data_IF_373764592470
#
_entry.id   IF_373764592470
#
_cell.length_a   1.000
_cell.length_b   1.000
_cell.length_c   1.000
_cell.angle_alpha   90.00
_cell.angle_beta   90.00
_cell.angle_gamma   90.00
#
_symmetry.space_group_name_H-M   'P 1'
#
loop_
_entity.id
_entity.type
_entity.pdbx_description
1 polymer ?
#
# COMPACT_ATOMS: atom_id res chain seq x y z
N UNK A 1 0.08 -25.81 0.26
CA UNK A 1 -0.31 -24.56 0.48
C UNK A 1 -0.08 -24.33 -0.29
N UNK A 2 -1.36 -23.00 -1.07
CA UNK A 2 -1.53 -21.84 -1.75
C UNK A 2 -1.86 -20.65 -1.14
N UNK A 3 -1.10 -19.89 -0.85
CA UNK A 3 -2.00 -18.61 -0.39
C UNK A 3 -2.92 -17.86 -1.27
N UNK A 4 -3.23 -18.03 -2.52
CA UNK A 4 -4.42 -17.87 -3.52
C UNK A 4 -5.36 -18.52 -3.61
N UNK A 5 -5.28 -19.64 -2.57
CA UNK A 5 -6.47 -20.52 -2.38
C UNK A 5 -6.65 -20.40 -1.35
N UNK A 6 -7.83 -20.07 -0.69
CA UNK A 6 -8.62 -20.17 0.74
C UNK A 6 -8.91 -21.82 1.05
N UNK A 7 -8.94 -22.94 0.17
CA UNK A 7 -9.37 -23.66 0.64
C UNK A 7 -8.15 -24.73 0.55
N UNK A 8 -6.91 -24.11 0.58
CA UNK A 8 -5.80 -25.06 0.41
C UNK A 8 -5.32 -25.14 1.68
N UNK A 9 -4.67 -26.45 1.89
CA UNK A 9 -4.02 -27.17 3.88
C UNK A 9 -3.62 -25.68 4.29
N UNK A 10 -4.14 -25.63 5.56
CA UNK A 10 -3.91 -24.80 6.63
C UNK A 10 -2.41 -25.05 6.82
N UNK A 11 -1.59 -24.22 7.61
CA UNK A 11 0.09 -24.05 8.06
C UNK A 11 -0.14 -23.03 8.70
N UNK A 12 1.06 -23.45 9.80
CA UNK A 12 1.73 -22.37 10.48
C UNK A 12 3.19 -21.73 9.80
N UNK A 13 3.18 -20.82 9.63
CA UNK A 13 4.43 -20.26 9.58
C UNK A 13 4.93 -19.36 10.98
N UNK A 14 6.21 -20.43 11.26
CA UNK A 14 6.76 -19.59 12.49
C UNK A 14 8.12 -18.75 11.36
N UNK A 15 8.03 -17.29 12.12
CA UNK A 15 8.65 -15.93 11.73
C UNK A 15 9.32 -15.26 12.37
N UNK A 16 10.29 -14.56 12.53
CA UNK A 16 11.07 -13.46 13.56
C UNK A 16 10.95 -12.37 12.72
N UNK A 17 10.61 -11.28 13.20
CA UNK A 17 10.99 -9.65 12.16
C UNK A 17 12.22 -9.13 12.94
N UNK A 18 13.49 -8.68 12.07
CA UNK A 18 14.16 -8.03 12.01
C UNK A 18 14.62 -6.81 12.94
N UNK A 19 13.35 -6.41 13.22
CA UNK A 19 13.30 -5.42 14.27
C UNK A 19 13.25 -5.77 15.73
N UNK A 20 12.64 -6.70 15.92
CA UNK A 20 12.86 -7.69 17.56
C UNK A 20 14.35 -7.19 18.06
N UNK A 21 15.23 -7.72 17.28
CA UNK A 21 16.66 -7.56 17.33
C UNK A 21 17.19 -6.37 18.34
N UNK A 22 16.33 -5.19 17.91
CA UNK A 22 16.71 -3.97 18.80
C UNK A 22 16.76 -4.40 20.49
N UNK A 23 16.39 -5.00 20.81
CA UNK A 23 16.11 -5.36 22.54
C UNK A 23 17.59 -5.91 22.74
N UNK A 24 17.91 -6.77 21.82
CA UNK A 24 19.41 -7.84 21.50
C UNK A 24 20.58 -7.16 22.04
N UNK A 25 20.97 -5.57 21.63
CA UNK A 25 21.93 -4.72 21.70
C UNK A 25 22.03 -3.86 22.51
N UNK A 26 23.09 -3.78 23.81
CA UNK A 26 23.09 -2.69 24.79
C UNK A 26 23.48 -0.99 23.80
N UNK A 27 22.60 -0.33 23.94
CA UNK A 27 22.87 1.03 23.53
C UNK A 27 22.13 1.50 22.22
N UNK A 28 21.21 0.15 22.01
CA UNK A 28 20.45 0.30 20.82
C UNK A 28 19.25 1.37 21.14
N UNK A 29 19.06 2.29 19.96
CA UNK A 29 18.16 3.56 20.26
C UNK A 29 17.10 3.62 18.45
N UNK A 30 16.37 4.44 18.48
CA UNK A 30 15.13 4.40 17.57
C UNK A 30 15.36 5.88 17.61
N UNK A 31 15.30 6.27 15.94
CA UNK A 31 15.42 7.62 15.95
C UNK A 31 14.06 8.03 14.77
N UNK A 32 13.51 9.60 15.09
CA UNK A 32 12.34 9.75 14.46
C UNK A 32 12.80 10.36 12.87
N UNK A 33 12.22 9.90 11.66
CA UNK A 33 12.44 10.48 10.44
C UNK A 33 11.39 10.67 10.04
N UNK A 34 11.52 11.91 8.90
CA UNK A 34 10.73 12.39 7.87
C UNK A 34 9.53 10.98 7.13
N UNK A 35 8.65 11.55 6.87
CA UNK A 35 7.20 10.46 6.15
C UNK A 35 8.04 10.21 4.72
N UNK A 36 8.85 11.14 4.46
CA UNK A 36 9.51 11.17 2.72
C UNK A 36 10.71 9.95 3.08
N UNK A 37 11.02 9.05 4.29
CA UNK A 37 11.75 8.38 3.99
C UNK A 37 11.13 6.64 4.09
N UNK A 38 9.67 7.00 3.96
CA UNK A 38 8.78 5.53 4.20
C UNK A 38 7.51 5.58 3.45
N UNK A 39 7.67 4.72 2.42
CA UNK A 39 6.72 4.53 1.15
C UNK A 39 6.02 3.01 1.55
N UNK A 40 5.11 2.42 2.67
CA UNK A 40 5.31 1.16 2.23
C UNK A 40 4.26 0.75 0.99
N UNK A 41 4.33 -0.21 0.87
CA UNK A 41 3.33 -1.07 0.16
C UNK A 41 3.44 -2.18 0.62
N UNK A 42 2.15 -2.65 1.20
CA UNK A 42 1.21 -4.21 2.12
C UNK A 42 0.31 -4.69 1.51
N UNK A 43 -0.73 -3.67 0.69
CA UNK A 43 -1.85 -4.18 0.28
C UNK A 43 -2.09 -3.43 -1.14
N UNK A 44 -2.94 -3.89 -2.01
CA UNK A 44 -3.11 -3.44 -2.78
C UNK A 44 -4.21 -2.01 -2.62
N UNK A 45 -4.24 -1.86 -1.68
CA UNK A 45 -4.60 -0.18 -1.30
C UNK A 45 -3.27 0.77 -1.14
N UNK A 46 -2.55 0.45 -0.78
CA UNK A 46 -1.12 1.14 -0.76
C UNK A 46 -0.55 1.24 -2.37
N UNK A 47 -0.69 -0.36 -3.07
CA UNK A 47 -0.46 0.13 -4.66
C UNK A 47 -1.06 0.96 -5.16
N UNK A 48 -2.08 0.86 -4.92
CA UNK A 48 -3.39 1.79 -5.82
C UNK A 48 -2.80 3.35 -5.59
N UNK A 49 -2.19 3.82 -3.98
CA UNK A 49 -2.10 4.80 -3.33
C UNK A 49 -0.61 5.19 -4.40
N UNK A 50 0.12 4.35 -4.34
CA UNK A 50 1.58 4.81 -4.86
C UNK A 50 1.69 4.76 -6.31
N UNK A 51 0.84 3.97 -6.72
CA UNK A 51 0.58 4.49 -8.43
C UNK A 51 -0.33 5.53 -9.47
N UNK A 52 -0.98 6.17 -8.16
CA UNK A 52 -1.61 7.49 -8.58
C UNK A 52 -0.84 9.04 -8.37
N UNK A 53 -1.42 10.31 -8.82
CA UNK A 53 -0.68 11.21 -8.54
C UNK A 53 -0.34 11.56 -7.15
N UNK A 54 -1.18 10.84 -5.94
CA UNK A 54 -0.49 11.30 -4.78
C UNK A 54 1.18 10.98 -4.71
N UNK A 55 1.46 10.23 -5.13
CA UNK A 55 2.85 9.81 -5.11
C UNK A 55 3.31 10.45 -6.37
N UNK A 56 5.03 10.96 -6.43
CA UNK A 56 5.62 11.57 -7.27
C UNK A 56 6.92 10.97 -7.15
N UNK A 57 8.07 10.92 -8.20
CA UNK A 57 9.54 10.44 -8.12
C UNK A 57 10.05 11.48 -7.73
N UNK A 58 10.78 11.72 -6.92
CA UNK A 58 12.11 12.84 -6.61
C UNK A 58 13.44 11.95 -5.74
N UNK A 59 14.60 11.88 -7.49
CA UNK A 59 15.58 11.05 -7.46
C UNK A 59 15.30 9.76 -6.82
N UNK A 60 14.36 9.29 -8.33
CA UNK A 60 14.20 7.85 -7.98
C UNK A 60 13.26 6.98 -6.72
N UNK A 61 13.31 8.23 -5.86
CA UNK A 61 12.42 8.02 -4.25
C UNK A 61 10.73 7.93 -4.65
N UNK A 62 9.83 7.26 -4.65
CA UNK A 62 8.41 7.87 -4.35
C UNK A 62 8.49 8.55 -3.25
N UNK A 63 7.87 9.63 -3.31
CA UNK A 63 7.74 11.03 -2.63
C UNK A 63 5.92 11.46 -2.28
N UNK A 64 5.37 11.39 -1.28
CA UNK A 64 4.22 12.15 -0.90
C UNK A 64 4.11 13.32 -2.07
N UNK A 65 2.86 13.92 -2.64
CA UNK A 65 2.93 14.84 -3.76
C UNK A 65 2.33 15.87 -2.33
N UNK A 66 3.27 16.88 -2.61
CA UNK A 66 3.02 18.04 -1.42
C UNK A 66 1.46 18.78 -1.91
N UNK A 67 1.04 18.41 -2.76
CA UNK A 67 -0.51 19.10 -3.60
C UNK A 67 -1.23 18.20 -2.07
N UNK A 68 -0.93 17.04 -1.79
CA UNK A 68 -2.02 16.06 -0.51
C UNK A 68 -1.61 16.60 0.50
N UNK A 69 -0.97 18.03 0.97
CA UNK A 69 -1.04 19.12 1.74
C UNK A 69 -0.28 18.20 3.36
N UNK A 70 0.63 17.69 2.84
CA UNK A 70 1.44 16.16 3.98
C UNK A 70 0.70 15.48 4.31
N UNK A 71 -0.49 15.07 4.12
CA UNK A 71 -1.27 13.64 4.43
C UNK A 71 -1.56 12.42 3.47
N UNK A 72 -1.12 11.19 3.20
CA UNK A 72 -1.86 10.27 2.10
C UNK A 72 -3.03 10.11 2.26
N UNK A 73 -3.84 10.26 1.20
CA UNK A 73 -5.39 9.60 0.87
C UNK A 73 -5.28 8.18 1.70
N UNK A 74 -6.25 8.38 2.37
CA UNK A 74 -6.58 6.92 3.10
C UNK A 74 -7.79 5.79 2.59
N UNK A 75 -6.79 4.79 1.58
CA UNK A 75 -7.93 3.90 0.80
C UNK A 75 -8.25 2.46 1.43
N UNK A 76 -9.58 2.32 0.45
CA UNK A 76 -9.91 1.45 1.38
C UNK A 76 -10.72 0.30 0.46
N UNK A 77 -9.90 -0.82 -0.19
CA UNK A 77 -10.70 -1.60 -1.31
C UNK A 77 -11.16 -2.99 -0.62
N UNK A 78 -11.98 -3.77 -1.45
CA UNK A 78 -12.76 -4.54 -0.94
C UNK A 78 -11.98 -5.98 -0.98
N UNK A 79 -11.95 -6.26 -0.04
CA UNK A 79 -10.19 -7.54 0.16
C UNK A 79 -10.90 -8.38 0.30
N UNK A 80 -12.45 -8.84 -0.45
CA UNK A 80 -12.79 -10.13 -1.13
C UNK A 80 -12.63 -9.70 -2.85
N UNK A 81 -12.27 -8.50 -3.63
CA UNK A 81 -12.25 -8.40 -4.77
C UNK A 81 -11.01 -7.70 -4.64
N UNK A 82 -10.42 -7.26 -4.72
CA UNK A 82 -8.86 -6.07 -4.61
C UNK A 82 -8.39 -7.27 -3.72
N UNK A 83 -7.40 -7.74 -3.03
CA UNK A 83 -6.99 -8.48 -2.03
C UNK A 83 -5.58 -8.50 -2.87
N UNK A 84 -5.81 -9.45 -4.26
CA UNK A 84 -4.91 -9.76 -5.05
C UNK A 84 -4.16 -8.34 -6.42
N UNK A 85 -3.60 -8.61 -6.28
CA UNK A 85 -2.73 -7.69 -7.68
C UNK A 85 -3.51 -7.86 -8.93
N UNK A 86 -3.69 -8.98 -9.45
CA UNK A 86 -4.68 -9.47 -10.45
C UNK A 86 -5.75 -8.62 -10.79
N UNK A 87 -6.31 -8.91 -9.61
CA UNK A 87 -7.60 -8.29 -9.84
C UNK A 87 -7.82 -6.42 -10.01
N UNK A 88 -6.76 -6.03 -9.01
CA UNK A 88 -6.47 -4.77 -8.81
C UNK A 88 -6.01 -4.28 -9.95
N UNK A 89 -5.42 -5.00 -11.22
CA UNK A 89 -5.19 -4.50 -12.29
C UNK A 89 -6.15 -4.84 -13.40
N UNK A 90 -7.17 -5.41 -13.23
CA UNK A 90 -8.55 -5.57 -14.21
C UNK A 90 -9.18 -4.43 -13.47
N UNK A 91 -9.09 -3.89 -12.71
CA UNK A 91 -9.94 -3.25 -12.11
C UNK A 91 -9.64 -1.85 -12.54
N UNK A 92 -8.18 -1.57 -12.80
CA UNK A 92 -7.44 -0.18 -13.21
C UNK A 92 -6.85 -0.16 -14.48
N UNK A 93 -7.99 -1.03 -15.57
CA UNK A 93 -7.62 -1.23 -16.65
C UNK A 93 -7.62 0.04 -17.66
N UNK A 94 -8.74 0.76 -17.31
CA UNK A 94 -9.18 1.79 -17.84
C UNK A 94 -7.85 3.08 -17.52
N UNK A 95 -6.83 3.03 -16.28
CA UNK A 95 -6.00 3.78 -15.47
C UNK A 95 -6.51 4.22 -14.33
N UNK A 96 -5.62 4.30 -14.07
CA UNK A 96 -5.27 4.45 -12.41
C UNK A 96 -6.14 6.22 -11.91
N UNK A 97 -7.23 6.58 -11.12
CA UNK A 97 -8.28 7.78 -10.88
C UNK A 97 -6.71 8.88 -10.48
N UNK A 98 -6.67 9.84 -10.42
CA UNK A 98 -6.37 10.88 -9.64
C UNK A 98 -6.55 10.93 -8.38
N UNK A 99 -5.44 10.54 -7.49
CA UNK A 99 -6.09 10.53 -6.10
C UNK A 99 -5.60 11.95 -5.02
N UNK A 100 -4.27 12.74 -5.90
CA UNK A 100 -3.96 13.62 -5.12
C UNK A 100 -4.82 14.81 -4.28
N UNK A 101 -5.47 14.73 -4.89
CA UNK A 101 -6.60 16.02 -4.07
C UNK A 101 -8.06 15.07 -3.33
N UNK A 102 -8.17 13.87 -3.40
CA UNK A 102 -8.12 12.55 -2.32
C UNK A 102 -8.29 12.68 -0.91
N UNK A 103 -9.04 12.72 -0.13
CA UNK A 103 -9.08 12.76 1.31
C UNK A 103 -8.98 11.04 1.94
N UNK A 104 -10.24 10.65 1.02
CA UNK A 104 -10.70 9.06 1.03
C UNK A 104 -11.51 8.61 -0.15
N UNK A 105 -10.67 7.25 -0.35
CA UNK A 105 -11.65 6.19 -1.31
C UNK A 105 -11.75 4.82 -0.32
N UNK A 106 -12.89 4.63 -0.64
CA UNK A 106 -13.83 3.51 -0.34
C UNK A 106 -14.44 2.99 -0.95
N UNK A 107 -13.71 1.14 -1.83
CA UNK A 107 -14.68 0.76 -2.76
C UNK A 107 -15.38 -0.75 -2.00
N UNK A 108 -16.87 -0.77 -2.51
CA UNK A 108 -17.32 -1.62 -2.46
C UNK A 108 -17.81 -2.63 -3.32
N UNK A 109 -17.63 -3.87 -3.43
CA UNK A 109 -18.46 -4.43 -4.42
C UNK A 109 -17.54 -4.33 -6.02
N UNK A 110 -18.11 -4.82 -6.84
CA UNK A 110 -17.26 -4.93 -8.27
C UNK A 110 -17.39 -3.47 -9.07
N UNK A 111 -15.86 -2.57 -9.11
CA UNK A 111 -15.70 -1.37 -9.54
C UNK A 111 -14.93 -1.92 -10.56
N UNK A 112 -14.69 -0.68 -11.98
CA UNK A 112 -14.02 -0.77 -12.71
C UNK A 112 -13.19 0.65 -12.80
N UNK A 113 -12.35 1.07 -13.00
CA UNK A 113 -11.85 2.70 -12.44
C UNK A 113 -10.62 3.21 -13.73
N UNK A 114 -11.30 4.35 -14.26
CA UNK A 114 -10.45 4.83 -15.29
C UNK A 114 -9.81 5.58 -14.91
N UNK A 115 -8.37 6.39 -15.72
CA UNK A 115 -7.92 7.86 -15.74
C UNK A 115 -9.06 8.82 -16.70
N UNK A 116 -9.39 9.94 -15.98
CA UNK A 116 -9.95 10.98 -16.71
C UNK A 116 -8.81 11.74 -17.37
#
# INVERSE_FOLDING_TARGET
VDPKDEKSQKVIQLETAMGAAIECFEGATAIVVPRTRFAPVKKCNDLLLLRSDAYMLVDNKPVLNPACGGSAPVISLDSKLYKLVGALEVATAGGIPSLVNCKKLTVKGPVSMSKK
#
